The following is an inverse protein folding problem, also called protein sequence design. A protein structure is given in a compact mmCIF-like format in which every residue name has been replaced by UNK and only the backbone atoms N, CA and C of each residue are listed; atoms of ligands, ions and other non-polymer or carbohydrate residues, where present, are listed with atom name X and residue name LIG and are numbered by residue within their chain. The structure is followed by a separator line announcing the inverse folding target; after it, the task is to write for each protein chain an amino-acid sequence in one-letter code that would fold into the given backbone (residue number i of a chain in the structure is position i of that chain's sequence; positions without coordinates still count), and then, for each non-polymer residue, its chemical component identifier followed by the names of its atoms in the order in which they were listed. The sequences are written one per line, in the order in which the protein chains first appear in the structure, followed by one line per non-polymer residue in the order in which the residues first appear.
data_IF_842624491011
#
_entry.id   IF_842624491011
#
_cell.length_a   1.000
_cell.length_b   1.000
_cell.length_c   1.000
_cell.angle_alpha   90.00
_cell.angle_beta   90.00
_cell.angle_gamma   90.00
#
_symmetry.space_group_name_H-M   'P 1'
#
loop_
_entity.id
_entity.type
_entity.pdbx_description
1 polymer ?
#
# COMPACT_ATOMS: atom_id res chain seq x y z
N UNK A 1 12.36 -16.75 -4.54
CA UNK A 1 11.62 -16.38 -3.09
C UNK A 1 11.53 -14.58 -3.88
N UNK A 2 12.61 -13.75 -3.75
CA UNK A 2 12.48 -11.94 -3.42
C UNK A 2 11.27 -11.85 -4.71
N UNK A 3 11.82 -11.96 -5.89
CA UNK A 3 10.69 -11.80 -6.85
C UNK A 3 9.51 -12.13 -6.72
N UNK A 4 8.84 -13.51 -6.28
CA UNK A 4 7.72 -14.01 -6.24
C UNK A 4 7.24 -13.00 -4.73
N UNK A 5 7.82 -12.81 -3.59
CA UNK A 5 7.30 -12.25 -2.65
C UNK A 5 6.49 -10.91 -3.15
N UNK A 6 7.52 -10.21 -3.85
CA UNK A 6 7.24 -8.98 -4.09
C UNK A 6 6.36 -8.94 -5.39
N UNK A 7 6.36 -9.67 -6.38
CA UNK A 7 4.99 -9.66 -6.98
C UNK A 7 3.79 -10.02 -6.73
N UNK A 8 3.78 -10.95 -5.72
CA UNK A 8 2.48 -11.37 -4.92
C UNK A 8 1.90 -10.61 -3.96
N UNK A 9 2.63 -10.05 -3.65
CA UNK A 9 2.15 -8.38 -2.68
C UNK A 9 1.00 -7.59 -3.39
N UNK A 10 1.64 -7.60 -4.54
CA UNK A 10 0.83 -7.15 -5.52
C UNK A 10 0.04 -7.35 -6.46
N UNK A 11 -0.45 -8.85 -5.89
CA UNK A 11 -1.36 -9.23 -7.15
C UNK A 11 -2.88 -9.57 -6.06
N UNK A 12 -3.84 -8.45 -7.31
CA UNK A 12 -5.02 -8.78 -6.56
C UNK A 12 -5.73 -9.74 -5.98
N UNK A 13 -6.00 -9.76 -4.23
CA UNK A 13 -7.02 -10.45 -3.64
C UNK A 13 -7.97 -11.25 -3.75
N UNK A 14 -8.69 -10.48 -5.18
CA UNK A 14 -10.42 -10.35 -5.55
C UNK A 14 -10.19 -11.56 -6.62
N UNK A 15 -9.11 -12.15 -7.27
CA UNK A 15 -9.06 -12.90 -8.02
C UNK A 15 -8.87 -14.70 -7.39
N UNK A 16 -9.63 -15.55 -7.82
CA UNK A 16 -9.84 -16.76 -7.20
C UNK A 16 -8.03 -17.37 -7.40
N UNK A 17 -7.25 -17.27 -8.94
CA UNK A 17 -5.80 -17.43 -8.36
C UNK A 17 -4.94 -16.69 -7.66
N UNK A 18 -5.36 -15.58 -7.39
CA UNK A 18 -4.13 -14.52 -6.89
C UNK A 18 -4.70 -14.93 -5.42
N UNK A 19 -5.73 -15.56 -4.92
CA UNK A 19 -6.27 -16.03 -3.74
C UNK A 19 -5.58 -16.97 -3.37
N UNK A 20 -5.48 -18.26 -4.29
CA UNK A 20 -4.77 -19.87 -4.21
C UNK A 20 -3.66 -19.34 -4.14
N UNK A 21 -2.71 -18.34 -4.88
CA UNK A 21 -1.46 -18.48 -4.69
C UNK A 21 -0.93 -17.62 -3.75
N UNK A 22 -1.68 -16.67 -3.09
CA UNK A 22 -1.28 -15.45 -1.98
C UNK A 22 -1.52 -16.65 -0.87
N UNK A 23 -2.64 -17.12 -0.85
CA UNK A 23 -3.25 -17.35 0.34
C UNK A 23 -2.48 -19.20 0.52
N UNK A 24 -2.71 -20.10 -0.84
CA UNK A 24 -1.73 -21.42 -0.17
C UNK A 24 -0.97 -21.80 -0.83
N UNK A 25 -0.25 -21.31 -1.87
CA UNK A 25 0.82 -21.78 -2.61
C UNK A 25 2.19 -21.26 -1.69
N UNK A 26 2.29 -19.59 -1.78
CA UNK A 26 3.56 -19.11 -1.33
C UNK A 26 3.33 -19.34 0.26
N UNK A 27 2.56 -19.12 1.22
CA UNK A 27 3.01 -19.42 2.07
C UNK A 27 3.62 -20.84 2.67
N UNK A 28 2.93 -22.15 1.88
CA UNK A 28 3.57 -23.13 1.91
C UNK A 28 4.76 -23.43 1.41
N UNK A 29 5.19 -22.98 0.09
CA UNK A 29 6.68 -22.43 -0.30
C UNK A 29 7.20 -21.97 0.55
N UNK A 30 6.95 -20.76 1.11
CA UNK A 30 7.88 -20.08 2.76
C UNK A 30 8.08 -20.97 3.66
N UNK A 31 6.99 -21.70 3.89
CA UNK A 31 7.05 -22.53 5.61
C UNK A 31 7.84 -23.85 4.87
N UNK A 32 7.67 -24.39 3.88
CA UNK A 32 8.74 -25.52 3.48
C UNK A 32 10.31 -25.08 3.48
N UNK A 33 10.51 -23.89 2.37
CA UNK A 33 11.76 -23.16 2.97
C UNK A 33 12.12 -22.80 4.18
N UNK A 34 11.60 -22.45 5.29
CA UNK A 34 11.59 -22.04 6.28
C UNK A 34 12.06 -23.80 7.29
N UNK A 35 11.48 -24.43 7.08
CA UNK A 35 11.85 -25.85 7.67
C UNK A 35 12.95 -26.28 7.16
N UNK A 36 13.44 -25.94 6.12
CA UNK A 36 14.52 -26.54 5.23
C UNK A 36 15.82 -25.99 5.94
N UNK A 37 15.49 -25.23 6.25
CA UNK A 37 16.83 -24.29 6.82
C UNK A 37 17.09 -24.31 8.24
N UNK A 38 18.04 -24.04 8.94
CA UNK A 38 18.49 -24.18 10.15
C UNK A 38 17.93 -22.48 10.91
N UNK A 39 16.71 -22.45 11.10
CA UNK A 39 16.41 -20.57 11.47
C UNK A 39 17.34 -19.85 12.25
N UNK A 40 17.69 -18.79 11.87
CA UNK A 40 18.50 -17.90 13.14
C UNK A 40 17.13 -16.44 13.00
N UNK A 41 16.23 -15.98 13.43
CA UNK A 41 15.68 -15.33 13.46
C UNK A 41 15.81 -13.62 14.26
N UNK A 42 16.40 -13.15 13.90
CA UNK A 42 17.04 -11.83 14.65
C UNK A 42 15.80 -11.46 15.72
N UNK A 43 16.50 -11.30 16.93
CA UNK A 43 15.29 -10.86 17.93
C UNK A 43 14.19 -9.54 17.56
N UNK A 44 14.91 -8.39 16.64
CA UNK A 44 14.31 -7.29 16.07
C UNK A 44 12.95 -8.22 15.48
N UNK A 45 12.85 -8.52 14.75
CA UNK A 45 12.00 -8.87 13.68
C UNK A 45 11.01 -9.81 14.34
N UNK A 46 11.40 -10.68 15.20
CA UNK A 46 10.43 -11.65 16.08
C UNK A 46 9.78 -10.40 16.93
N UNK A 47 10.24 -9.53 17.54
CA UNK A 47 9.75 -8.20 18.37
C UNK A 47 8.63 -7.41 17.99
N UNK A 48 8.91 -7.59 16.21
CA UNK A 48 8.05 -6.66 15.61
C UNK A 48 7.16 -7.79 14.79
N UNK A 49 7.08 -9.26 14.64
CA UNK A 49 6.24 -10.05 14.41
C UNK A 49 5.52 -10.25 15.22
N UNK A 50 5.75 -10.32 16.82
CA UNK A 50 5.17 -10.20 18.04
C UNK A 50 4.40 -8.56 18.09
N UNK A 51 4.33 -8.13 17.90
CA UNK A 51 3.30 -6.66 17.92
C UNK A 51 2.29 -6.67 16.81
N UNK A 52 3.16 -7.04 15.57
CA UNK A 52 2.17 -7.31 14.31
C UNK A 52 1.11 -7.94 14.60
N UNK A 53 0.82 -9.72 15.39
CA UNK A 53 0.31 -10.42 15.81
C UNK A 53 -0.56 -9.20 16.94
N UNK A 54 -0.28 -8.89 18.25
CA UNK A 54 -0.76 -8.19 19.01
C UNK A 54 -1.51 -7.06 17.51
N UNK A 55 -1.21 -6.66 17.37
CA UNK A 55 -2.32 -5.75 16.18
C UNK A 55 -3.19 -6.08 15.35
N UNK A 56 -2.97 -7.33 14.55
CA UNK A 56 -3.43 -7.85 13.68
C UNK A 56 -4.69 -8.37 15.32
N UNK A 57 -4.38 -9.35 15.80
CA UNK A 57 -5.18 -9.39 17.04
C UNK A 57 -6.17 -8.92 17.52
N UNK A 58 -5.80 -7.83 18.18
CA UNK A 58 -6.48 -6.42 18.50
C UNK A 58 -7.77 -6.22 17.24
N UNK A 59 -7.55 -5.77 16.11
CA UNK A 59 -8.49 -5.32 15.35
C UNK A 59 -9.33 -6.70 14.85
N UNK A 60 -8.50 -8.07 14.98
CA UNK A 60 -9.58 -9.40 14.39
C UNK A 60 -10.29 -9.43 16.04
N UNK A 61 -10.11 -8.95 17.41
CA UNK A 61 -11.07 -9.03 18.20
C UNK A 61 -12.37 -7.90 18.19
N UNK A 62 -11.66 -6.49 17.95
CA UNK A 62 -12.91 -5.28 17.89
C UNK A 62 -13.67 -5.77 16.70
N UNK A 63 -13.42 -6.27 15.62
CA UNK A 63 -14.31 -6.73 15.17
C UNK A 63 -15.55 -7.61 15.21
N UNK A 64 -14.85 -8.64 15.99
CA UNK A 64 -15.56 -9.64 16.06
C UNK A 64 -16.63 -9.92 17.36
N UNK A 65 -15.87 -8.53 18.41
CA UNK A 65 -17.07 -8.09 19.37
C UNK A 65 -18.10 -7.30 19.26
N UNK A 66 -17.62 -6.53 17.94
CA UNK A 66 -18.94 -5.42 17.66
C UNK A 66 -19.57 -5.86 16.47
N UNK A 67 -19.58 -6.84 15.39
CA UNK A 67 -19.86 -6.74 14.26
C UNK A 67 -20.48 -7.67 13.94
N UNK A 68 -21.57 -8.00 13.11
CA UNK A 68 -22.57 -9.28 12.61
C UNK A 68 -21.41 -10.07 11.39
N UNK A 69 -20.35 -9.58 11.22
CA UNK A 69 -19.89 -9.90 9.78
C UNK A 69 -18.55 -10.84 10.13
N UNK A 70 -18.28 -11.41 11.04
CA UNK A 70 -17.82 -12.78 11.22
C UNK A 70 -16.90 -13.25 10.59
N UNK A 71 -17.26 -13.65 9.34
CA UNK A 71 -16.43 -14.11 8.62
C UNK A 71 -15.73 -13.56 7.87
N UNK A 72 -15.76 -12.11 7.35
CA UNK A 72 -14.98 -11.00 6.77
C UNK A 72 -13.93 -10.76 7.68
N UNK A 73 -13.81 -10.84 9.01
CA UNK A 73 -13.01 -10.30 9.86
C UNK A 73 -11.88 -11.40 10.08
N UNK A 74 -12.51 -12.58 10.19
CA UNK A 74 -11.68 -13.91 10.18
C UNK A 74 -10.73 -14.26 8.79
N UNK A 75 -11.48 -13.46 7.86
CA UNK A 75 -10.66 -13.66 6.62
C UNK A 75 -9.80 -12.77 6.37
N UNK A 76 -9.75 -11.51 6.78
CA UNK A 76 -9.00 -10.26 6.77
C UNK A 76 -7.53 -10.12 7.56
N UNK A 77 -7.69 -10.95 8.70
CA UNK A 77 -7.13 -11.14 9.86
C UNK A 77 -6.13 -12.45 9.50
N UNK A 78 -6.54 -13.61 8.53
CA UNK A 78 -5.47 -14.66 8.20
C UNK A 78 -5.34 -13.62 7.03
N UNK A 79 -5.32 -12.97 6.26
CA UNK A 79 -4.77 -12.05 4.88
C UNK A 79 -3.45 -11.49 5.93
N UNK A 80 -3.92 -10.50 6.67
CA UNK A 80 -2.39 -9.84 7.33
C UNK A 80 -1.54 -10.74 8.09
N UNK A 81 -1.90 -11.71 8.71
CA UNK A 81 -1.30 -12.54 9.09
C UNK A 81 -0.41 -13.33 8.25
N UNK A 82 -0.61 -13.91 7.06
CA UNK A 82 -0.43 -14.86 5.97
C UNK A 82 0.72 -13.69 5.47
N UNK A 83 0.31 -12.13 4.98
CA UNK A 83 1.15 -11.68 4.52
C UNK A 83 2.42 -11.24 5.92
N UNK A 84 2.03 -10.65 6.66
CA UNK A 84 3.41 -10.28 8.05
C UNK A 84 3.96 -11.45 8.31
N UNK A 85 3.70 -12.95 8.11
CA UNK A 85 4.44 -14.32 7.77
C UNK A 85 5.25 -14.19 6.84
N UNK A 86 4.96 -13.91 5.66
CA UNK A 86 5.74 -13.55 4.50
C UNK A 86 6.62 -12.41 4.75
N UNK A 87 5.97 -11.70 5.20
CA UNK A 87 7.63 -10.29 5.11
C UNK A 87 8.37 -11.06 6.27
N UNK A 88 8.08 -11.85 7.42
CA UNK A 88 9.49 -12.02 8.16
C UNK A 88 10.16 -13.00 7.57
N UNK A 89 9.52 -14.10 6.77
CA UNK A 89 10.21 -15.04 6.33
C UNK A 89 10.97 -14.35 5.00
N UNK A 90 10.53 -13.05 4.18
CA UNK A 90 11.13 -12.42 3.55
C UNK A 90 12.51 -11.84 4.18
N UNK A 91 12.60 -11.28 5.05
CA UNK A 91 13.20 -10.13 5.60
C UNK A 91 14.06 -11.05 6.85
N UNK A 92 14.29 -12.30 7.57
CA UNK A 92 14.49 -13.15 8.44
C UNK A 92 16.28 -13.06 8.39
N UNK A 93 16.69 -12.94 7.64
CA UNK A 93 18.40 -13.39 7.17
C UNK A 93 19.10 -11.91 7.33
N UNK A 94 18.60 -10.81 7.44
CA UNK A 94 19.30 -9.98 7.02
C UNK A 94 20.16 -9.26 6.09
N UNK A 95 20.96 -10.50 5.06
CA UNK A 95 21.92 -10.14 4.48
C UNK A 95 19.97 -10.33 3.04
N UNK A 96 19.76 -9.87 2.97
CA UNK A 96 18.98 -9.00 1.33
C UNK A 96 20.31 -8.46 0.61
N UNK A 97 20.91 -9.13 -0.02
CA UNK A 97 21.57 -8.13 -1.01
C UNK A 97 20.91 -7.16 -1.66
N UNK A 98 21.63 -6.22 -1.63
CA UNK A 98 20.74 -5.07 -1.69
C UNK A 98 20.56 -4.55 -3.48
N UNK A 99 21.40 -5.36 -3.97
CA UNK A 99 21.53 -5.29 -5.45
C UNK A 99 20.50 -6.19 -5.90
N UNK A 100 20.40 -7.52 -5.20
CA UNK A 100 19.00 -8.62 -5.30
C UNK A 100 17.97 -7.72 -5.16
N UNK A 101 17.97 -7.21 -4.24
CA UNK A 101 16.58 -6.51 -3.93
C UNK A 101 15.71 -5.28 -4.41
N UNK A 102 16.66 -4.44 -5.08
CA UNK A 102 16.81 -3.63 -5.90
C UNK A 102 15.89 -3.86 -7.56
N UNK A 103 17.07 -4.96 -7.23
CA UNK A 103 16.20 -5.97 -8.95
C UNK A 103 15.21 -6.72 -8.51
N UNK A 104 14.85 -7.28 -7.68
CA UNK A 104 13.40 -7.59 -7.54
C UNK A 104 12.11 -6.27 -7.49
N UNK A 105 12.60 -5.58 -7.05
CA UNK A 105 11.54 -4.66 -6.86
C UNK A 105 11.54 -3.85 -8.10
N UNK A 106 12.51 -3.46 -8.75
CA UNK A 106 12.34 -3.34 -10.95
C UNK A 106 11.42 -4.13 -11.37
N UNK A 107 12.23 -5.59 -11.35
CA UNK A 107 11.04 -6.70 -12.19
C UNK A 107 9.45 -6.31 -11.59
N UNK A 108 9.37 -5.94 -10.44
CA UNK A 108 7.97 -6.29 -10.27
C UNK A 108 7.18 -4.90 -10.44
N UNK A 109 7.97 -3.69 -10.44
CA UNK A 109 7.55 -2.70 -10.87
C UNK A 109 7.15 -2.72 -12.71
N UNK A 110 8.50 -3.60 -13.14
CA UNK A 110 7.96 -3.90 -14.90
C UNK A 110 7.15 -4.37 -14.99
N UNK A 111 6.74 -5.39 -14.32
CA UNK A 111 5.50 -6.48 -14.57
C UNK A 111 3.88 -5.78 -14.43
N UNK A 112 4.25 -4.77 -13.31
CA UNK A 112 2.67 -4.37 -13.34
C UNK A 112 2.99 -2.97 -14.00
N UNK A 113 3.64 -2.37 -15.09
CA UNK A 113 3.80 -1.22 -16.03
C UNK A 113 3.46 -1.98 -16.80
N UNK A 114 3.64 -3.01 -17.19
CA UNK A 114 3.21 -4.01 -18.66
C UNK A 114 1.96 -4.00 -18.68
N UNK A 115 0.92 -4.82 -17.50
CA UNK A 115 0.05 -5.29 -17.46
C UNK A 115 -0.55 -3.65 -17.86
N UNK A 116 -0.16 -2.36 -16.86
CA UNK A 116 -0.99 -1.33 -16.60
C UNK A 116 -1.14 -0.76 -17.99
N UNK A 117 -0.12 -0.76 -19.00
CA UNK A 117 0.06 0.14 -19.92
C UNK A 117 -0.58 -0.73 -21.40
N UNK A 118 -0.68 -2.62 -21.48
CA UNK A 118 -1.75 -3.11 -22.25
C UNK A 118 -2.62 -2.69 -22.21
N UNK A 119 -3.33 -2.39 -20.71
CA UNK A 119 -4.79 -2.46 -20.94
C UNK A 119 -5.40 -0.46 -21.12
N UNK A 120 -4.10 -0.01 -20.54
CA UNK A 120 -4.92 1.22 -20.87
C UNK A 120 -4.50 1.70 -22.67
N UNK A 121 -3.47 1.29 -23.06
CA UNK A 121 -3.46 1.20 -24.68
C UNK A 121 -4.84 0.14 -25.47
N UNK A 122 -5.28 -0.91 -24.66
CA UNK A 122 -5.98 -1.47 -25.31
C UNK A 122 -7.29 -0.90 -25.17
N UNK A 123 -7.71 0.14 -24.24
CA UNK A 123 -9.21 0.96 -24.02
C UNK A 123 -9.03 2.01 -25.33
N UNK A 124 -7.96 2.44 -24.80
CA UNK A 124 -8.08 4.45 -25.84
C UNK A 124 -7.29 4.32 -26.86
N UNK A 125 -7.16 2.79 -27.72
CA UNK A 125 -7.13 2.79 -29.11
C UNK A 125 -8.12 2.01 -29.88
N UNK A 126 -8.60 0.97 -28.99
CA UNK A 126 -9.17 -0.34 -29.61
C UNK A 126 -10.46 -0.65 -28.87
N UNK A 127 -10.37 0.34 -27.69
CA UNK A 127 -11.91 0.73 -27.26
C UNK A 127 -12.28 -0.83 -26.27
N UNK A 128 -10.92 -1.99 -26.22
CA UNK A 128 -11.43 -3.05 -25.73
C UNK A 128 -10.87 -3.24 -24.24
N UNK A 129 -11.85 -3.48 -22.90
CA UNK A 129 -11.13 -3.78 -21.73
C UNK A 129 -10.51 -4.73 -21.53
N UNK A 130 -9.43 -4.54 -20.88
CA UNK A 130 -8.56 -6.14 -20.80
C UNK A 130 -8.88 -6.13 -19.21
N UNK A 131 -10.04 -6.97 -18.71
CA UNK A 131 -10.15 -7.38 -17.00
C UNK A 131 -9.49 -8.58 -16.77
N UNK A 132 -7.96 -8.38 -15.86
CA UNK A 132 -7.26 -9.32 -15.68
C UNK A 132 -7.57 -10.11 -14.35
N UNK A 133 -8.80 -9.21 -13.45
CA UNK A 133 -9.74 -9.90 -12.09
C UNK A 133 -10.34 -10.79 -13.22
N UNK A 134 -11.21 -10.64 -14.10
CA UNK A 134 -12.49 -11.53 -14.77
C UNK A 134 -11.59 -12.71 -15.38
N UNK A 135 -10.54 -12.38 -16.15
CA UNK A 135 -9.30 -13.33 -16.30
C UNK A 135 -8.56 -14.21 -15.59
N UNK A 136 -8.64 -13.67 -14.10
CA UNK A 136 -7.90 -14.77 -13.21
C UNK A 136 -9.25 -14.93 -12.57
N UNK A 137 -10.57 -15.35 -12.74
CA UNK A 137 -11.53 -15.61 -12.22
C UNK A 137 -12.04 -15.44 -11.35
N UNK A 138 -11.55 -14.14 -10.70
CA UNK A 138 -12.54 -12.99 -9.71
C UNK A 138 -13.80 -12.23 -10.24
N UNK A 139 -13.86 -11.32 -9.63
CA UNK A 139 -15.73 -10.13 -9.83
C UNK A 139 -15.32 -9.42 -11.21
N UNK A 140 -14.39 -9.25 -11.48
CA UNK A 140 -13.97 -8.24 -12.10
C UNK A 140 -13.65 -7.02 -11.54
N UNK A 141 -12.65 -5.77 -12.05
CA UNK A 141 -12.38 -4.40 -11.70
C UNK A 141 -13.27 -3.18 -11.89
N UNK A 142 -13.13 -2.24 -10.84
CA UNK A 142 -13.85 -0.97 -10.71
C UNK A 142 -12.88 -0.20 -11.88
N UNK A 143 -12.98 -0.19 -13.00
CA UNK A 143 -11.81 0.43 -13.86
C UNK A 143 -12.97 2.13 -13.78
N UNK A 144 -14.01 2.34 -14.44
CA UNK A 144 -14.64 3.11 -14.56
C UNK A 144 -15.18 4.16 -13.58
N UNK A 145 -15.25 5.96 -14.18
CA UNK A 145 -15.89 6.70 -13.39
C UNK A 145 -16.37 7.22 -13.98
N UNK A 146 -17.79 7.63 -14.07
CA UNK A 146 -18.52 7.96 -15.29
C UNK A 146 -17.98 7.32 -16.83
N UNK A 147 -17.97 7.86 -17.47
CA UNK A 147 -17.38 7.65 -19.19
C UNK A 147 -15.85 7.31 -19.25
N UNK A 148 -15.24 8.01 -18.27
CA UNK A 148 -13.80 7.71 -17.86
C UNK A 148 -13.13 6.55 -17.78
N UNK A 149 -12.20 5.88 -18.63
CA UNK A 149 -11.96 4.53 -18.04
C UNK A 149 -10.49 4.86 -17.28
N UNK A 150 -10.80 3.95 -16.29
CA UNK A 150 -9.16 4.40 -15.54
C UNK A 150 -8.48 2.52 -15.29
N UNK A 151 -7.05 2.61 -16.17
CA UNK A 151 -6.39 1.51 -16.07
C UNK A 151 -6.02 1.10 -14.50
N UNK A 152 -5.72 0.13 -14.32
CA UNK A 152 -5.37 -0.39 -12.83
C UNK A 152 -4.12 -1.62 -12.92
N UNK A 153 -3.94 -2.18 -14.42
CA UNK A 153 -3.36 -3.73 -14.38
C UNK A 153 -3.75 -4.81 -13.55
N UNK A 154 -3.24 -5.46 -13.30
CA UNK A 154 -3.43 -6.47 -12.09
C UNK A 154 -4.48 -6.29 -11.09
N UNK A 155 -4.61 -4.82 -10.74
CA UNK A 155 -5.49 -4.42 -9.94
C UNK A 155 -6.73 -4.27 -9.69
N UNK A 156 -7.46 -4.63 -9.16
CA UNK A 156 -8.93 -4.25 -8.88
C UNK A 156 -9.66 -3.05 -8.99
N UNK A 157 -8.68 -2.11 -8.63
CA UNK A 157 -8.74 -0.25 -8.98
C UNK A 157 -7.88 0.18 -9.01
N UNK A 158 -7.79 1.46 -9.82
CA UNK A 158 -7.11 2.28 -9.78
C UNK A 158 -5.92 2.52 -8.49
N UNK A 159 -6.59 3.33 -7.62
CA UNK A 159 -6.28 3.31 -6.07
C UNK A 159 -5.85 2.17 -5.81
N UNK A 160 -5.80 1.00 -5.68
CA UNK A 160 -4.96 -0.05 -5.44
C UNK A 160 -3.99 -0.39 -6.09
N UNK A 161 -3.75 -0.02 -7.46
CA UNK A 161 -2.99 0.04 -8.34
C UNK A 161 -1.82 1.42 -8.14
N UNK A 162 -1.92 2.53 -7.40
CA UNK A 162 -1.29 3.28 -6.97
C UNK A 162 -0.69 3.45 -5.80
N UNK A 163 -1.55 2.82 -4.74
CA UNK A 163 -0.71 1.39 -3.23
C UNK A 163 0.29 1.25 -3.88
N UNK A 164 0.17 0.16 -4.56
CA UNK A 164 1.51 -0.69 -4.71
C UNK A 164 2.79 -0.29 -5.27
N UNK A 165 2.56 0.46 -6.82
CA UNK A 165 3.48 1.55 -7.32
C UNK A 165 4.05 2.28 -6.79
N UNK A 166 3.45 3.05 -5.89
CA UNK A 166 4.06 4.27 -5.11
C UNK A 166 4.62 3.59 -3.73
N UNK A 167 4.35 2.18 -2.96
CA UNK A 167 5.09 1.67 -2.13
C UNK A 167 6.74 1.25 -2.65
N UNK A 168 6.03 0.52 -3.49
CA UNK A 168 7.57 0.02 -4.29
C UNK A 168 8.51 0.80 -5.03
N UNK A 169 7.91 2.00 -5.07
CA UNK A 169 8.75 3.14 -6.37
C UNK A 169 9.52 3.93 -5.02
N UNK A 170 8.78 4.27 -3.49
CA UNK A 170 9.61 4.51 -2.59
C UNK A 170 11.00 3.96 -2.40
N UNK A 171 10.50 2.35 -1.79
CA UNK A 171 11.64 1.19 -1.69
C UNK A 171 12.65 1.29 -2.30
N UNK A 172 12.02 1.31 -4.02
CA UNK A 172 13.86 1.27 -4.59
C UNK A 172 14.59 3.11 -4.42
N UNK A 173 13.20 3.91 -4.74
CA UNK A 173 13.97 5.27 -4.40
C UNK A 173 14.73 5.86 -3.04
N UNK A 174 14.74 4.67 -2.22
CA UNK A 174 15.24 5.43 -0.86
C UNK A 174 16.29 4.32 -0.94
N UNK A 175 16.68 3.16 -1.60
CA UNK A 175 17.51 2.45 -1.33
C UNK A 175 18.74 3.03 -2.70
N UNK A 176 17.91 2.99 -3.75
CA UNK A 176 19.34 3.62 -4.80
C UNK A 176 19.13 5.26 -4.94
N UNK A 177 18.83 6.27 -4.26
CA UNK A 177 18.82 6.92 -4.13
C UNK A 177 19.35 8.04 -5.29
N UNK A 178 18.81 7.53 -6.65
CA UNK A 178 19.24 7.96 -8.28
C UNK A 178 17.42 8.11 -8.73
N UNK A 179 17.15 9.18 -9.36
CA UNK A 179 16.11 8.95 -10.35
C UNK A 179 16.54 8.52 -11.43
N UNK A 180 15.78 7.46 -12.14
CA UNK A 180 16.28 6.41 -13.22
C UNK A 180 14.49 7.11 -14.39
N UNK A 181 14.75 6.15 -15.30
CA UNK A 181 13.97 6.20 -16.44
C UNK A 181 12.82 5.25 -15.85
N UNK A 182 12.91 4.05 -15.09
CA UNK A 182 11.93 3.35 -14.65
C UNK A 182 11.22 4.38 -13.89
N UNK A 183 11.83 4.89 -12.32
CA UNK A 183 11.11 6.07 -12.17
C UNK A 183 9.77 7.17 -12.67
N UNK A 184 10.63 7.27 -14.01
CA UNK A 184 10.11 8.33 -14.79
C UNK A 184 8.30 7.54 -15.26
N UNK A 185 8.14 6.30 -16.04
CA UNK A 185 7.56 5.80 -16.83
C UNK A 185 6.81 5.12 -15.56
N UNK A 186 7.25 5.10 -14.19
CA UNK A 186 5.81 4.68 -13.13
C UNK A 186 5.41 5.78 -12.23
N UNK A 187 6.05 7.13 -12.43
CA UNK A 187 5.05 8.41 -12.10
C UNK A 187 4.03 8.38 -13.35
N UNK A 188 4.57 8.40 -14.39
CA UNK A 188 3.64 8.49 -16.03
C UNK A 188 2.36 7.55 -15.50
N UNK A 189 2.75 6.30 -14.92
CA UNK A 189 1.73 5.62 -15.48
C UNK A 189 0.46 5.71 -13.80
N UNK A 190 1.21 6.47 -12.83
CA UNK A 190 0.59 6.81 -12.17
C UNK A 190 -0.31 7.84 -12.61
N UNK A 191 -0.10 8.93 -13.36
CA UNK A 191 -1.00 10.40 -13.48
C UNK A 191 -2.19 9.52 -14.62
N UNK A 192 -1.55 8.54 -15.63
CA UNK A 192 -2.31 8.03 -16.50
C UNK A 192 -3.40 7.10 -15.80
N UNK A 193 -3.14 6.82 -14.32
CA UNK A 193 -4.32 6.14 -13.34
C UNK A 193 -5.65 6.66 -13.59
N UNK A 194 -5.09 7.88 -13.53
CA UNK A 194 -6.52 9.06 -12.89
C UNK A 194 -7.45 8.74 -12.39
N UNK A 195 -6.93 7.93 -10.99
CA UNK A 195 -7.01 8.09 -9.80
C UNK A 195 -6.51 9.45 -8.93
N UNK A 196 -7.26 9.93 -8.46
CA UNK A 196 -7.11 11.21 -7.01
C UNK A 196 -6.02 11.23 -6.83
N UNK A 197 -5.85 9.78 -5.91
CA UNK A 197 -4.82 9.94 -4.95
C UNK A 197 -3.41 9.37 -5.48
N UNK A 198 -3.95 8.63 -6.56
CA UNK A 198 -2.42 8.54 -7.53
C UNK A 198 -2.08 9.45 -8.07
N UNK A 199 -2.81 10.60 -8.57
CA UNK A 199 -2.20 11.62 -9.04
C UNK A 199 -1.44 12.87 -8.10
N UNK A 200 -2.05 12.91 -6.78
CA UNK A 200 -1.56 12.98 -5.85
C UNK A 200 -0.42 13.21 -4.92
N UNK A 201 -0.40 11.65 -5.04
CA UNK A 201 0.91 10.96 -4.52
C UNK A 201 2.21 10.85 -6.22
N UNK A 202 1.82 11.21 -7.35
CA UNK A 202 2.86 11.17 -8.44
C UNK A 202 2.95 12.59 -7.91
N UNK A 203 2.24 13.96 -7.90
CA UNK A 203 3.00 15.04 -7.45
C UNK A 203 3.53 14.98 -6.74
N UNK A 204 3.74 14.59 -5.34
CA UNK A 204 4.53 14.45 -3.89
C UNK A 204 5.68 14.25 -4.39
N UNK A 205 5.83 12.81 -4.88
CA UNK A 205 7.18 12.14 -5.39
C UNK A 205 7.57 13.18 -6.63
N UNK A 206 7.50 13.46 -7.25
CA UNK A 206 8.00 13.80 -8.63
C UNK A 206 8.96 15.56 -7.35
N UNK A 207 8.01 15.66 -6.29
CA UNK A 207 8.97 17.15 -5.80
C UNK A 207 9.85 16.48 -4.77
N UNK A 208 9.78 15.37 -4.19
CA UNK A 208 10.51 14.73 -3.90
C UNK A 208 11.77 14.07 -4.24
N UNK A 209 11.91 13.84 -5.43
CA UNK A 209 13.02 13.02 -6.28
C UNK A 209 13.90 13.73 -6.98
N UNK A 210 13.23 15.18 -7.43
CA UNK A 210 13.99 15.84 -8.12
C UNK A 210 14.57 17.11 -7.45
N UNK A 211 16.17 17.06 -8.28
CA UNK A 211 17.11 17.56 -7.17
C UNK A 211 17.52 18.81 -7.53
N UNK A 212 16.85 19.44 -9.12
CA UNK A 212 17.10 20.44 -9.38
C UNK A 212 15.51 21.23 -9.52
N UNK A 213 15.40 22.15 -8.77
CA UNK A 213 14.01 23.23 -9.25
C UNK A 213 13.21 23.34 -10.32
N UNK A 214 14.43 23.32 -11.39
CA UNK A 214 13.88 23.71 -12.52
C UNK A 214 12.88 22.73 -12.78
N UNK A 215 13.21 21.27 -12.64
CA UNK A 215 12.60 20.65 -13.26
C UNK A 215 11.12 20.04 -12.99
N UNK A 216 10.99 20.95 -11.86
CA UNK A 216 9.77 20.69 -11.25
C UNK A 216 8.54 21.64 -11.84
N UNK A 217 8.59 22.42 -12.82
CA UNK A 217 8.02 23.18 -14.05
C UNK A 217 7.27 21.60 -14.83
N UNK A 218 7.87 20.03 -14.90
CA UNK A 218 7.12 19.49 -15.61
C UNK A 218 6.21 18.50 -14.98
N UNK A 219 6.03 17.91 -13.36
CA UNK A 219 4.89 17.42 -12.74
C UNK A 219 4.02 18.82 -12.32
N UNK A 220 4.11 20.24 -12.27
CA UNK A 220 3.41 21.54 -12.66
C UNK A 220 2.78 21.13 -13.67
N UNK A 221 3.13 21.01 -15.21
CA UNK A 221 2.54 21.44 -16.34
C UNK A 221 1.82 19.84 -16.28
N UNK A 222 2.13 18.55 -15.86
CA UNK A 222 1.34 17.86 -16.04
C UNK A 222 0.02 17.71 -15.05
N UNK A 223 0.19 18.13 -13.98
CA UNK A 223 -0.80 18.17 -12.76
C UNK A 223 -1.67 19.64 -13.59
N UNK A 224 -1.43 20.86 -13.98
CA UNK A 224 -2.42 21.79 -14.57
C UNK A 224 -2.57 20.84 -15.92
N UNK A 225 -2.15 20.14 -16.75
CA UNK A 225 -2.78 19.42 -18.07
C UNK A 225 -3.84 18.44 -16.98
N UNK A 226 -3.52 17.35 -15.98
CA UNK A 226 -4.63 16.78 -15.81
C UNK A 226 -5.58 18.08 -14.87
N UNK A 227 -5.72 18.55 -14.22
CA UNK A 227 -6.89 19.58 -13.96
C UNK A 227 -7.56 19.92 -14.97
N UNK A 228 -6.97 20.46 -15.80
CA UNK A 228 -7.72 20.83 -16.66
C UNK A 228 -8.32 19.99 -17.76
N UNK A 229 -7.85 18.91 -17.83
CA UNK A 229 -8.93 17.80 -18.63
C UNK A 229 -9.80 17.09 -17.56
N UNK A 230 -9.58 17.07 -16.50
CA UNK A 230 -10.58 16.73 -15.51
C UNK A 230 -11.37 17.99 -14.65
N UNK A 231 -11.26 18.82 -15.15
CA UNK A 231 -12.06 20.54 -14.65
C UNK A 231 -13.29 19.76 -14.52
N UNK A 232 -14.45 19.28 -15.55
CA UNK A 232 -15.66 18.97 -15.60
C UNK A 232 -16.15 17.75 -14.76
N UNK A 233 -15.72 16.64 -14.37
CA UNK A 233 -15.12 15.66 -13.60
C UNK A 233 -15.08 15.83 -12.23
N UNK A 234 -14.09 17.34 -11.92
CA UNK A 234 -14.08 17.52 -10.77
C UNK A 234 -14.93 18.44 -10.18
N UNK A 235 -15.18 19.27 -10.96
CA UNK A 235 -16.57 19.91 -10.84
C UNK A 235 -18.21 19.21 -10.41
N UNK A 236 -18.24 18.39 -11.19
CA UNK A 236 -19.32 17.01 -11.12
C UNK A 236 -19.07 16.53 -9.59
N UNK A 237 -17.97 16.12 -9.36
CA UNK A 237 -17.20 15.46 -8.05
C UNK A 237 -17.85 15.98 -6.79
N UNK A 238 -17.53 17.78 -6.76
CA UNK A 238 -17.71 18.65 -5.92
C UNK A 238 -19.33 18.78 -5.66
N UNK A 239 -20.08 19.11 -6.85
CA UNK A 239 -21.45 19.42 -6.48
C UNK A 239 -21.81 17.94 -6.10
N UNK A 240 -21.45 16.44 -6.02
CA UNK A 240 -22.02 15.18 -5.57
C UNK A 240 -21.37 15.60 -4.23
N UNK A 241 -20.14 15.64 -3.93
CA UNK A 241 -20.21 16.13 -2.15
C UNK A 241 -20.83 16.66 -1.62
N UNK A 242 -21.29 18.32 -2.21
CA UNK A 242 -21.96 19.09 -1.47
C UNK A 242 -23.31 18.27 -1.60
N UNK A 243 -24.21 17.87 -2.45
CA UNK A 243 -25.34 17.33 -2.12
C UNK A 243 -25.64 15.93 -1.66
N UNK A 244 -24.49 15.91 -0.95
CA UNK A 244 -24.43 14.62 -0.35
C UNK A 244 -24.12 12.94 -0.73
N UNK A 245 -24.35 12.55 -2.10
CA UNK A 245 -23.99 11.77 -3.68
C UNK A 245 -22.59 11.41 -3.59
N UNK A 246 -21.91 12.08 -3.14
CA UNK A 246 -20.52 11.75 -3.22
C UNK A 246 -19.90 10.36 -2.43
N UNK A 247 -20.15 9.08 -2.84
CA UNK A 247 -20.32 8.09 -2.30
C UNK A 247 -18.80 7.79 -1.72
N UNK A 248 -17.84 7.99 -2.40
CA UNK A 248 -16.31 7.98 -1.86
C UNK A 248 -16.03 9.20 -0.65
N UNK A 249 -16.35 10.17 -0.61
CA UNK A 249 -16.09 11.33 0.66
C UNK A 249 -17.22 11.05 1.38
N UNK A 250 -18.00 10.97 1.14
CA UNK A 250 -19.22 11.17 2.38
C UNK A 250 -18.98 9.69 3.47
N UNK A 251 -19.06 8.56 2.57
CA UNK A 251 -18.80 7.37 3.58
C UNK A 251 -18.04 7.52 4.03
N UNK A 252 -16.35 8.26 3.62
CA UNK A 252 -15.32 8.35 4.29
C UNK A 252 -15.71 9.10 6.15
N UNK A 253 -16.65 10.49 5.92
CA UNK A 253 -17.34 11.17 6.56
C UNK A 253 -18.35 10.41 7.88
N UNK A 254 -19.25 9.27 6.99
CA UNK A 254 -20.05 8.76 7.71
C UNK A 254 -19.17 7.60 8.58
N UNK A 255 -18.43 6.85 8.21
CA UNK A 255 -17.47 6.08 8.88
C UNK A 255 -17.12 6.69 10.38
N UNK A 256 -16.33 8.11 10.12
CA UNK A 256 -15.60 8.45 11.31
C UNK A 256 -16.84 9.04 11.99
N UNK A 257 -18.13 9.22 11.92
CA UNK A 257 -19.40 9.84 12.51
C UNK A 257 -19.89 8.34 13.61
N UNK A 258 -19.97 7.42 12.25
CA UNK A 258 -20.28 6.11 12.81
C UNK A 258 -19.51 5.29 14.24
N UNK A 259 -18.24 5.66 13.92
CA UNK A 259 -17.32 5.16 14.96
C UNK A 259 -17.41 5.88 16.35
N UNK A 260 -18.16 7.66 16.51
CA UNK A 260 -18.54 7.86 17.77
C UNK A 260 -19.60 7.20 17.93
N UNK A 261 -20.47 6.16 17.46
CA UNK A 261 -21.89 6.13 18.10
C UNK A 261 -21.65 4.18 19.00
N UNK A 262 -22.11 4.45 20.05
CA UNK A 262 -21.64 3.14 20.86
C UNK A 262 -20.53 3.01 21.78
N UNK A 263 -20.17 1.61 21.55
CA UNK A 263 -18.91 1.54 22.12
C UNK A 263 -17.40 1.50 20.75
N UNK A 264 -18.07 1.81 19.54
CA UNK A 264 -16.73 1.59 18.81
C UNK A 264 -15.92 2.94 18.85
N UNK A 265 -15.90 3.80 19.33
CA UNK A 265 -15.03 5.05 19.68
C UNK A 265 -13.77 3.91 20.86
N UNK A 266 -14.20 3.32 21.22
CA UNK A 266 -12.90 2.30 22.12
C UNK A 266 -12.72 1.82 21.65
N UNK A 267 -13.30 0.25 20.63
CA UNK A 267 -12.44 -0.34 19.80
C UNK A 267 -12.12 -0.48 18.81
N UNK A 268 -13.04 0.41 17.66
CA UNK A 268 -12.65 0.69 16.51
C UNK A 268 -13.81 -0.72 16.06
N UNK A 269 -13.79 -0.53 14.38
CA UNK A 269 -14.73 -1.61 13.51
C UNK A 269 -13.55 -2.88 13.50
N UNK A 270 -12.77 -2.93 13.51
CA UNK A 270 -11.49 -3.75 13.06
C UNK A 270 -11.34 -4.25 11.31
N UNK A 271 -10.69 -5.07 11.17
CA UNK A 271 -10.75 -5.75 10.04
C UNK A 271 -11.60 -6.32 9.26
N UNK A 272 -13.42 -5.80 9.69
CA UNK A 272 -13.96 -5.82 8.48
C UNK A 272 -14.31 -5.50 7.20
N UNK A 273 -13.61 -4.46 6.52
CA UNK A 273 -13.45 -4.19 5.52
C UNK A 273 -15.03 -4.27 4.55
N UNK A 274 -14.46 -3.50 3.25
CA UNK A 274 -16.12 -3.40 2.42
C UNK A 274 -16.60 -5.07 1.96
N UNK A 275 -17.79 -4.74 1.37
CA UNK A 275 -18.55 -5.83 1.17
C UNK A 275 -19.92 -5.12 0.28
N UNK A 276 -20.44 -5.56 -0.80
CA UNK A 276 -21.47 -4.94 -0.91
C UNK A 276 -22.87 -5.35 -0.67
N UNK A 277 -22.95 -5.91 0.44
CA UNK A 277 -24.22 -6.39 1.37
C UNK A 277 -24.09 -5.68 2.45
N UNK A 278 -23.35 -5.42 2.91
CA UNK A 278 -22.47 -4.27 3.60
C UNK A 278 -23.07 -2.70 3.73
N UNK A 279 -23.12 -2.39 5.18
CA UNK A 279 -23.93 -0.65 5.32
C UNK A 279 -22.33 -0.07 4.40
N UNK A 280 -22.95 1.19 3.85
CA UNK A 280 -21.99 1.97 2.80
C UNK A 280 -20.91 2.50 3.71
N UNK A 281 -20.73 2.78 4.89
CA UNK A 281 -19.67 3.36 5.94
C UNK A 281 -18.71 2.22 6.03
N UNK A 282 -18.50 1.09 6.03
CA UNK A 282 -17.53 0.07 5.91
C UNK A 282 -16.91 0.49 4.53
N UNK A 283 -16.86 1.28 3.60
CA UNK A 283 -16.26 1.31 2.01
C UNK A 283 -15.30 2.37 2.40
N UNK A 284 -16.00 3.22 3.80
CA UNK A 284 -14.74 4.61 3.59
C UNK A 284 -14.03 4.06 4.69
N UNK A 285 -14.03 2.35 5.38
CA UNK A 285 -12.69 2.22 6.72
C UNK A 285 -11.51 2.02 6.12
N UNK A 286 -11.03 1.40 5.07
CA UNK A 286 -9.81 1.40 4.35
C UNK A 286 -9.70 2.44 3.28
N UNK A 287 -10.11 3.49 3.32
CA UNK A 287 -10.37 4.54 2.24
C UNK A 287 -9.59 6.02 2.99
N UNK A 288 -9.59 5.49 4.55
CA UNK A 288 -9.11 6.62 5.00
C UNK A 288 -7.36 6.32 5.05
N UNK A 289 -6.04 7.91 5.33
CA UNK A 289 -4.87 7.50 5.53
C UNK A 289 -4.77 6.70 6.72
N UNK A 290 -3.24 6.32 6.66
CA UNK A 290 -2.91 5.36 8.11
C UNK A 290 -3.47 6.03 8.90
N UNK A 291 -3.10 7.38 9.07
CA UNK A 291 -2.90 8.04 10.54
C UNK A 291 -4.86 7.95 10.81
N UNK A 292 -5.97 7.92 10.03
CA UNK A 292 -7.19 7.96 10.19
C UNK A 292 -7.28 6.88 10.49
N UNK A 293 -6.83 5.90 9.24
CA UNK A 293 -7.39 4.43 9.41
C UNK A 293 -7.50 3.77 11.07
N UNK A 294 -6.31 4.09 11.69
CA UNK A 294 -6.16 3.43 12.63
C UNK A 294 -6.82 3.71 13.98
N UNK A 295 -7.05 4.93 14.27
CA UNK A 295 -8.95 5.16 14.39
C UNK A 295 -9.54 4.32 14.72
N UNK A 296 -10.50 4.48 13.13
CA UNK A 296 -11.61 3.74 12.89
C UNK A 296 -11.16 1.87 12.63
N UNK A 297 -10.16 1.06 12.91
CA UNK A 297 -9.87 -0.08 12.99
C UNK A 297 -9.37 -0.11 14.37
N UNK A 298 -8.93 0.63 15.50
CA UNK A 298 -8.46 -0.07 16.47
C UNK A 298 -9.31 0.81 17.60
N UNK A 299 -9.57 2.09 17.41
CA UNK A 299 -10.33 2.96 18.06
C UNK A 299 -9.64 3.78 18.65
N UNK A 300 -10.41 5.07 19.45
CA UNK A 300 -9.10 6.10 19.76
C UNK A 300 -8.29 5.71 20.40
N UNK A 301 -7.88 5.08 21.37
CA UNK A 301 -7.45 4.69 22.70
C UNK A 301 -6.42 3.83 22.08
N UNK A 302 -6.61 2.89 21.39
CA UNK A 302 -5.19 2.12 20.59
C UNK A 302 -5.09 2.43 19.25
N UNK A 303 -5.79 3.00 18.48
CA UNK A 303 -5.32 4.33 17.56
C UNK A 303 -3.96 4.91 17.75
N UNK A 304 -4.68 5.82 18.75
CA UNK A 304 -3.52 7.01 19.07
C UNK A 304 -1.89 6.01 19.74
N UNK A 305 -2.10 5.20 20.08
CA UNK A 305 -1.09 4.66 20.30
C UNK A 305 -0.23 4.22 19.44
N UNK A 306 -0.42 3.17 18.76
CA UNK A 306 -0.17 3.03 17.24
C UNK A 306 0.57 4.18 16.18
N UNK A 307 -0.39 4.84 16.47
CA UNK A 307 -0.24 6.61 15.42
C UNK A 307 1.22 7.14 16.09
N UNK A 308 0.98 7.27 17.66
CA UNK A 308 2.42 7.68 18.16
C UNK A 308 3.38 6.75 18.15
N UNK A 309 3.59 5.80 18.35
CA UNK A 309 4.69 4.67 18.28
C UNK A 309 5.17 4.86 17.02
N UNK A 310 4.28 4.38 15.59
CA UNK A 310 4.59 4.82 14.33
C UNK A 310 5.36 5.86 14.27
N UNK A 311 4.50 7.02 14.70
CA UNK A 311 5.41 8.70 14.66
C UNK A 311 6.94 8.83 14.88
N UNK A 312 6.93 8.26 16.01
CA UNK A 312 8.26 8.07 17.11
C UNK A 312 9.40 6.90 16.43
N UNK A 313 8.36 6.07 15.62
CA UNK A 313 9.79 5.31 14.45
C UNK A 313 9.98 6.01 13.34
N UNK A 314 9.24 6.44 12.82
CA UNK A 314 9.40 7.53 11.40
C UNK A 314 10.21 8.78 11.70
N UNK A 315 10.30 9.00 12.95
CA UNK A 315 11.46 10.36 13.16
C UNK A 315 12.71 10.03 13.21
N UNK A 316 13.05 8.87 13.08
CA UNK A 316 14.62 8.10 13.20
C UNK A 316 14.93 8.87 11.95
N UNK A 317 14.10 8.73 10.76
CA UNK A 317 14.34 8.38 9.58
C UNK A 317 14.67 10.14 9.24
N UNK A 318 15.69 10.52 8.06
CA UNK A 318 16.05 11.74 7.69
C UNK A 318 14.53 12.29 7.46
N UNK A 319 14.90 13.94 7.39
CA UNK A 319 13.43 14.78 6.55
C UNK A 319 12.70 14.07 5.34
N UNK A 320 13.73 13.82 4.29
CA UNK A 320 13.35 13.50 3.05
C UNK A 320 12.35 12.13 2.86
N UNK A 321 13.08 11.41 3.56
CA UNK A 321 12.93 9.66 3.86
C UNK A 321 11.71 9.86 4.68
N UNK A 322 11.05 10.41 5.77
CA UNK A 322 10.24 10.96 6.23
C UNK A 322 8.89 11.45 5.72
N UNK A 323 8.99 12.47 4.71
CA UNK A 323 7.95 12.59 3.37
C UNK A 323 7.91 11.80 3.01
N UNK A 324 8.74 10.87 2.15
CA UNK A 324 8.65 9.62 1.39
C UNK A 324 7.96 8.82 1.93
N UNK A 325 8.18 8.22 3.19
CA UNK A 325 7.31 7.49 3.70
C UNK A 325 6.10 7.67 3.98
N UNK A 326 5.73 9.04 4.76
CA UNK A 326 4.41 9.69 4.56
C UNK A 326 3.48 9.51 3.43
N UNK A 327 4.12 9.81 1.66
CA UNK A 327 3.32 9.83 0.89
C UNK A 327 3.03 8.45 0.79
N UNK A 328 3.52 7.37 0.87
CA UNK A 328 2.89 5.87 0.87
C UNK A 328 1.74 6.03 2.09
N UNK A 329 1.72 6.33 3.29
CA UNK A 329 1.10 6.29 3.99
C UNK A 329 -0.44 7.05 3.78
N UNK A 330 -0.13 7.59 3.10
CA UNK A 330 -1.58 8.01 2.17
C UNK A 330 -2.65 7.47 2.16
N UNK A 331 -1.86 6.33 1.26
CA UNK A 331 -3.25 5.31 0.95
C UNK A 331 -3.06 4.18 1.61
N UNK A 332 -1.86 3.59 1.94
CA UNK A 332 -1.09 2.51 2.49
C UNK A 332 -1.85 2.31 4.28
N UNK A 333 -2.94 1.89 4.41
CA UNK A 333 -3.12 2.43 5.46
C UNK A 333 -4.13 0.90 6.29
N UNK A 334 -4.00 -0.19 6.00
CA UNK A 334 -4.48 -1.03 6.65
C UNK A 334 -3.70 -2.62 6.38
N UNK A 335 -3.19 -3.25 7.22
CA UNK A 335 -2.56 -4.38 7.47
C UNK A 335 -3.21 -5.59 6.83
N UNK A 336 -4.50 -5.52 5.93
CA UNK A 336 -4.78 -6.87 5.23
C UNK A 336 -4.41 -7.02 3.91
N UNK A 337 -3.21 -5.99 3.66
CA UNK A 337 -2.73 -5.95 2.07
C UNK A 337 -1.28 -6.70 2.41
N UNK A 338 -0.52 -7.51 1.94
CA UNK A 338 0.60 -8.18 2.01
C UNK A 338 1.78 -7.03 1.97
N UNK A 339 1.64 -6.07 1.01
CA UNK A 339 2.36 -5.08 0.71
C UNK A 339 2.53 -4.06 1.84
N UNK A 340 1.46 -4.13 2.70
CA UNK A 340 1.94 -3.40 3.81
C UNK A 340 2.88 -3.83 4.64
N UNK A 341 2.81 -5.18 5.46
CA UNK A 341 3.82 -5.81 6.10
C UNK A 341 5.21 -5.54 5.26
N UNK A 342 5.18 -5.79 3.62
CA UNK A 342 6.45 -5.88 2.99
C UNK A 342 6.94 -4.37 3.43
N UNK A 343 6.07 -3.18 3.06
CA UNK A 343 6.61 -1.91 3.48
C UNK A 343 7.11 -1.64 5.15
N UNK A 344 6.49 -1.83 6.24
CA UNK A 344 6.98 -1.76 7.29
C UNK A 344 8.67 -2.64 7.51
N UNK A 345 8.82 -3.99 7.03
CA UNK A 345 9.52 -4.98 7.60
C UNK A 345 10.80 -4.32 7.00
N UNK A 346 11.09 -3.95 5.50
CA UNK A 346 11.27 -2.75 4.49
C UNK A 346 12.06 -1.61 5.39
N UNK A 347 11.12 -0.75 5.72
CA UNK A 347 11.74 0.40 7.08
C UNK A 347 12.88 0.38 7.93
N UNK A 348 12.56 -1.36 8.16
CA UNK A 348 12.87 -1.74 9.69
C UNK A 348 14.58 -1.80 8.88
N UNK A 349 14.36 -2.73 8.35
CA UNK A 349 15.57 -3.05 7.50
C UNK A 349 16.61 -2.37 7.06
N UNK A 350 15.74 -0.74 6.35
CA UNK A 350 16.70 0.18 5.76
C UNK A 350 17.00 0.65 7.06
N UNK A 351 16.44 0.89 8.15
CA UNK A 351 16.94 1.70 9.36
C UNK A 351 18.12 1.13 9.74
N UNK A 352 18.28 -0.42 10.19
CA UNK A 352 19.42 -0.93 10.50
C UNK A 352 20.25 -1.26 9.95
N UNK A 353 20.64 -1.33 8.03
CA UNK A 353 21.64 -1.05 7.26
C UNK A 353 22.48 0.17 6.96
N UNK A 354 21.55 1.43 7.71
CA UNK A 354 22.01 2.34 7.38
C UNK A 354 22.91 3.04 8.93
N UNK A 355 22.34 2.77 9.63
CA UNK A 355 23.34 2.84 10.78
C UNK A 355 24.28 2.61 10.70
N UNK A 356 24.15 0.93 10.32
CA UNK A 356 25.33 0.32 10.36
C UNK A 356 26.78 0.56 9.30
N UNK A 357 26.09 1.53 8.10
CA UNK A 357 27.03 2.28 6.80
C UNK A 357 27.73 3.31 7.83
N UNK A 358 26.75 3.97 8.37
CA UNK A 358 27.59 5.40 9.22
C UNK A 358 28.36 4.80 10.67
N UNK A 359 28.00 3.61 10.75
CA UNK A 359 28.83 3.17 11.91
C UNK A 359 30.48 2.51 11.47
N UNK A 360 30.31 1.86 10.19
CA UNK A 360 31.73 1.66 9.70
C UNK A 360 32.66 2.79 9.28
N UNK A 361 31.36 3.71 8.66
CA UNK A 361 32.59 4.72 7.91
C UNK A 361 33.15 5.64 8.98
N UNK A 362 32.86 5.70 10.45
CA UNK A 362 33.13 6.57 11.68
C UNK A 362 34.50 5.71 11.94
N UNK A 363 34.60 4.48 12.12
CA UNK A 363 35.40 3.60 12.59
C UNK A 363 37.00 3.39 11.64
N UNK A 364 36.54 3.53 10.48
CA UNK A 364 37.42 4.19 9.39
C UNK A 364 38.22 4.87 9.43
N UNK A 365 37.31 6.16 9.72
CA UNK A 365 37.93 7.64 10.44
C UNK A 365 38.52 7.93 11.03
N UNK A 366 37.87 7.02 12.51
CA UNK A 366 38.70 7.24 13.52
C UNK A 366 40.25 6.73 13.90
N UNK A 367 41.18 6.44 12.82
CA UNK A 367 41.90 5.73 12.31
C UNK A 367 43.22 6.85 12.40
N UNK A 368 43.12 8.18 12.21
CA UNK A 368 44.08 9.50 11.56
C UNK A 368 44.39 10.28 12.90
#
# INVERSE_FOLDING_TARGET
MNYLYLLFSGVALTSKLGVIISWLTIPLITLFLFLSKKPVVHRNNFLIASFGVFIISMAGLSGYFLDIYNSRVINNVCLSLIGMFMAVMFYKDNLINHNAFSSAIKFVIVINLLAFYIQFISYYFFHYVIDYNLLSGGLGGRFYWGELFRAAGFFDEPAVYSLHMVALLVMLYMQERKFSGLISVTLASLFLSFSFIAIIQAILLSCLFIKNKRNLIVPCVICFIVIFLFKDNIHERYIQFVSGDDGSNNTKLDTIKNLFLGFKWLFGYGLVGYNQSFPLYYQGLYDLTFWGANFTLYGIVVGLIVNFVTFMFILKFSIKDFLLINVVLLKLSTPTYAIYWCFIFFLIWYKQNTVVSNAESISCNGNK
#
